data_IF_333887466781
#
_entry.id   IF_333887466781
#
_cell.length_a   1.000
_cell.length_b   1.000
_cell.length_c   1.000
_cell.angle_alpha   90.00
_cell.angle_beta   90.00
_cell.angle_gamma   90.00
#
_symmetry.space_group_name_H-M   'P 1'
#
loop_
_entity.id
_entity.type
_entity.pdbx_description
1 polymer ?
#
# COMPACT_ATOMS: atom_id res chain seq x y z
N UNK A 1 -14.06 27.20 72.55
CA UNK A 1 -13.34 28.50 71.57
C UNK A 1 -14.51 27.86 70.19
N UNK A 2 -15.56 28.54 69.84
CA UNK A 2 -16.23 28.28 68.77
C UNK A 2 -15.97 28.05 67.20
N UNK A 3 -15.94 27.55 66.12
CA UNK A 3 -17.30 27.25 65.70
C UNK A 3 -17.25 25.79 64.87
N UNK A 4 -18.12 24.81 64.24
CA UNK A 4 -19.46 25.33 63.36
C UNK A 4 -19.31 25.79 61.89
N UNK A 5 -20.20 24.56 61.46
CA UNK A 5 -20.73 24.46 59.88
C UNK A 5 -19.78 24.63 58.71
N UNK A 6 -20.46 23.69 57.83
CA UNK A 6 -20.11 23.66 56.45
C UNK A 6 -21.79 22.46 56.31
N UNK A 7 -22.56 23.56 55.90
CA UNK A 7 -23.79 22.43 55.06
C UNK A 7 -23.18 22.36 53.85
N UNK A 8 -23.92 21.55 53.11
CA UNK A 8 -23.42 22.28 51.60
C UNK A 8 -23.40 20.49 50.50
N UNK A 9 -24.96 20.78 50.17
CA UNK A 9 -25.82 19.30 49.43
C UNK A 9 -24.78 19.46 47.97
N UNK A 10 -25.04 18.33 47.69
CA UNK A 10 -24.59 18.05 45.96
C UNK A 10 -24.43 16.29 46.00
N UNK A 11 -25.85 15.56 45.32
CA UNK A 11 -26.18 15.70 44.77
C UNK A 11 -26.01 14.06 43.67
N UNK A 12 -27.11 13.73 43.42
CA UNK A 12 -27.62 12.28 42.94
C UNK A 12 -26.53 11.74 41.81
N UNK A 13 -26.34 10.42 42.32
CA UNK A 13 -24.85 9.89 41.02
C UNK A 13 -26.09 8.82 39.89
N UNK A 14 -26.88 10.00 39.39
CA UNK A 14 -27.14 9.47 37.84
C UNK A 14 -26.26 8.63 37.70
N UNK A 15 -26.91 7.18 37.72
CA UNK A 15 -26.10 5.56 36.86
C UNK A 15 -26.42 6.06 35.35
N UNK A 16 -25.21 6.70 34.40
CA UNK A 16 -25.58 6.77 33.34
C UNK A 16 -25.37 5.38 32.58
N UNK A 17 -26.17 4.69 32.58
CA UNK A 17 -26.28 3.32 31.62
C UNK A 17 -26.10 3.17 30.35
N UNK A 18 -24.89 2.70 29.62
CA UNK A 18 -24.56 3.07 28.74
C UNK A 18 -25.58 2.18 27.40
N UNK A 19 -26.45 3.58 26.94
CA UNK A 19 -27.44 2.96 25.82
C UNK A 19 -26.46 1.78 25.10
N UNK A 20 -26.80 0.55 24.51
CA UNK A 20 -26.39 -0.10 23.46
C UNK A 20 -26.36 0.67 21.95
N UNK A 21 -25.42 0.98 21.55
CA UNK A 21 -25.17 1.93 20.09
C UNK A 21 -25.58 0.60 19.00
N UNK A 22 -27.01 0.52 18.27
CA UNK A 22 -26.89 -0.17 17.42
C UNK A 22 -26.10 0.44 16.11
N UNK A 23 -25.65 -1.11 15.97
CA UNK A 23 -24.67 -1.26 14.49
C UNK A 23 -25.57 -0.91 13.41
N UNK A 24 -25.59 0.11 12.70
CA UNK A 24 -26.46 0.22 11.23
C UNK A 24 -25.18 -0.26 10.32
N UNK A 25 -25.98 -1.65 9.84
CA UNK A 25 -25.10 -2.08 8.94
C UNK A 25 -25.59 -1.74 7.23
N UNK A 26 -24.85 -0.76 7.01
CA UNK A 26 -25.18 -0.24 5.72
C UNK A 26 -24.63 -1.62 4.76
N UNK A 27 -25.26 -1.84 3.49
CA UNK A 27 -24.63 -2.96 3.09
C UNK A 27 -23.80 -2.43 1.97
N UNK A 28 -22.61 -3.42 1.77
CA UNK A 28 -21.35 -2.50 0.90
C UNK A 28 -22.20 -2.93 -0.99
N UNK A 29 -21.98 -1.28 -0.96
CA UNK A 29 -22.07 -0.80 -2.17
C UNK A 29 -21.24 -1.61 -3.10
N UNK A 30 -21.38 -2.25 -3.87
CA UNK A 30 -20.83 -3.03 -5.52
C UNK A 30 -19.91 -1.85 -5.53
N UNK A 31 -18.52 -1.61 -5.82
CA UNK A 31 -18.09 -0.82 -6.77
C UNK A 31 -18.47 -0.72 -8.15
N UNK A 32 -18.60 0.71 -8.75
CA UNK A 32 -18.49 0.51 -10.05
C UNK A 32 -18.10 -0.64 -10.98
N UNK A 33 -18.39 -0.98 -11.66
CA UNK A 33 -17.75 -1.80 -12.61
C UNK A 33 -17.15 -0.76 -13.94
N UNK A 34 -16.23 -0.56 -13.77
CA UNK A 34 -15.23 0.44 -14.74
C UNK A 34 -15.38 -0.26 -15.22
N UNK A 35 -15.28 -0.12 -16.72
CA UNK A 35 -14.69 -0.94 -18.10
C UNK A 35 -12.87 -0.69 -17.38
N UNK A 36 -12.63 -2.03 -17.23
CA UNK A 36 -10.84 -2.16 -16.53
C UNK A 36 -10.22 -1.58 -17.59
N UNK A 37 -9.77 -0.19 -17.71
CA UNK A 37 -8.95 0.08 -18.54
C UNK A 37 -7.29 -0.41 -18.34
N UNK A 38 -6.93 -1.08 -19.50
CA UNK A 38 -5.74 -1.74 -19.43
C UNK A 38 -4.65 -0.77 -18.41
N UNK A 39 -4.29 -1.59 -17.37
CA UNK A 39 -2.82 -1.18 -16.49
C UNK A 39 -2.06 -0.41 -17.43
N UNK A 40 -1.33 0.87 -17.44
CA UNK A 40 -0.05 1.14 -17.79
C UNK A 40 1.29 0.89 -16.93
N UNK A 41 2.05 0.47 -17.22
CA UNK A 41 3.52 0.11 -16.39
C UNK A 41 4.18 0.79 -17.45
N UNK A 42 5.50 1.33 -16.28
CA UNK A 42 7.34 1.49 -17.24
C UNK A 42 7.42 0.52 -17.61
N UNK A 43 8.18 -0.10 -18.74
CA UNK A 43 8.79 -1.70 -18.97
C UNK A 43 10.06 -1.25 -19.54
N UNK A 44 10.81 -1.94 -18.88
CA UNK A 44 12.62 -1.95 -19.25
C UNK A 44 13.93 -2.95 -18.74
N UNK A 45 14.48 -3.15 -19.15
CA UNK A 45 15.69 -3.67 -18.11
C UNK A 45 17.04 -2.88 -18.90
N UNK A 46 17.28 -2.23 -17.85
CA UNK A 46 18.36 -1.07 -17.92
C UNK A 46 19.09 -0.84 -16.48
N UNK A 47 20.18 -0.10 -16.47
CA UNK A 47 21.18 0.53 -15.39
C UNK A 47 20.60 1.62 -15.11
N UNK A 48 20.13 1.75 -13.73
CA UNK A 48 19.83 3.03 -13.05
C UNK A 48 18.57 3.36 -13.59
N UNK A 49 17.56 2.65 -14.02
CA UNK A 49 16.61 2.59 -13.98
C UNK A 49 15.97 2.88 -15.69
N UNK A 50 14.34 3.71 -16.02
CA UNK A 50 14.07 3.70 -17.17
C UNK A 50 12.36 4.76 -16.92
N UNK A 51 11.78 5.13 -17.87
CA UNK A 51 10.56 6.05 -17.80
C UNK A 51 9.70 5.44 -18.69
N UNK A 52 10.29 4.64 -19.42
CA UNK A 52 9.10 4.17 -20.72
C UNK A 52 7.94 3.88 -20.57
N UNK A 53 7.06 4.29 -20.39
CA UNK A 53 5.50 3.43 -20.78
C UNK A 53 4.96 3.21 -21.32
N UNK A 54 4.55 1.63 -21.12
CA UNK A 54 3.73 0.49 -21.74
C UNK A 54 2.35 0.28 -21.19
N UNK A 55 1.82 -0.29 -22.48
CA UNK A 55 0.04 -0.92 -22.01
C UNK A 55 0.38 -2.32 -21.57
N UNK A 56 -0.29 -1.85 -20.50
CA UNK A 56 -0.23 -3.92 -20.06
C UNK A 56 -1.32 -5.14 -20.64
N UNK A 57 -1.00 -6.37 -20.76
CA UNK A 57 -2.04 -7.04 -20.57
C UNK A 57 -3.20 -6.87 -19.73
N UNK A 58 -4.08 -7.48 -20.16
CA UNK A 58 -5.52 -7.25 -19.36
C UNK A 58 -5.29 -7.98 -18.46
N UNK A 59 -4.72 -9.01 -17.92
CA UNK A 59 -4.80 -9.94 -16.85
C UNK A 59 -3.75 -8.98 -15.98
N UNK A 60 -2.99 -7.67 -16.62
CA UNK A 60 -2.17 -7.34 -15.33
C UNK A 60 -2.48 -6.53 -14.18
N UNK A 61 -2.44 -6.80 -13.18
CA UNK A 61 -3.02 -6.02 -12.18
C UNK A 61 -1.72 -5.13 -11.04
N UNK A 62 -0.47 -5.20 -11.38
CA UNK A 62 0.62 -4.95 -10.78
C UNK A 62 1.51 -4.49 -11.58
N UNK A 63 2.36 -2.93 -11.30
CA UNK A 63 3.65 -2.65 -12.35
C UNK A 63 4.48 -3.18 -11.06
N UNK A 64 5.22 -3.48 -11.47
CA UNK A 64 7.10 -3.96 -11.03
C UNK A 64 8.14 -3.78 -10.86
N UNK A 65 8.86 -3.04 -9.76
CA UNK A 65 10.02 -2.53 -10.14
C UNK A 65 11.29 -3.67 -9.82
N UNK A 66 11.89 -4.34 -9.77
CA UNK A 66 13.18 -5.11 -9.44
C UNK A 66 14.51 -4.42 -9.55
N UNK A 67 14.72 -4.25 -8.65
CA UNK A 67 16.46 -3.57 -8.81
C UNK A 67 17.29 -4.57 -8.31
N UNK A 68 18.65 -5.17 -8.56
CA UNK A 68 19.49 -5.68 -8.09
C UNK A 68 20.71 -5.01 -8.54
N UNK A 69 21.40 -5.00 -7.15
CA UNK A 69 23.45 -4.87 -7.58
C UNK A 69 23.34 -5.96 -7.27
N UNK A 70 24.27 -5.93 -8.27
CA UNK A 70 25.22 -7.43 -8.20
C UNK A 70 26.96 -7.15 -7.94
N UNK A 71 27.80 -7.62 -7.21
CA UNK A 71 28.60 -6.91 -6.66
C UNK A 71 29.57 -7.21 -6.92
N UNK A 72 29.34 -7.80 -8.31
CA UNK A 72 31.18 -8.00 -9.39
C UNK A 72 31.06 -6.88 -10.49
N UNK A 73 29.75 -5.84 -10.54
CA UNK A 73 29.49 -4.92 -11.70
C UNK A 73 30.77 -4.01 -11.45
N UNK A 74 31.45 -3.51 -12.62
CA UNK A 74 32.07 -2.65 -12.11
C UNK A 74 31.24 -0.70 -12.52
N UNK A 75 29.91 -0.91 -12.20
CA UNK A 75 28.92 -0.36 -12.53
C UNK A 75 28.33 0.42 -11.38
N UNK A 76 28.30 1.06 -10.40
CA UNK A 76 28.30 1.59 -9.13
C UNK A 76 26.16 1.54 -9.25
N UNK A 77 26.01 1.42 -10.36
CA UNK A 77 23.66 2.04 -10.53
C UNK A 77 23.49 0.23 -10.53
N UNK A 78 22.36 -0.10 -9.65
CA UNK A 78 21.80 -1.27 -9.80
C UNK A 78 20.82 -1.46 -11.00
N UNK A 79 20.67 -2.66 -11.75
CA UNK A 79 20.27 -3.26 -13.11
C UNK A 79 18.73 -3.33 -12.39
N UNK A 80 17.79 -2.31 -13.12
CA UNK A 80 16.64 -2.32 -13.29
C UNK A 80 16.06 -2.70 -14.11
N UNK A 81 14.82 -3.67 -13.69
CA UNK A 81 13.74 -4.21 -14.24
C UNK A 81 12.49 -3.74 -14.01
N UNK A 82 11.53 -3.20 -15.19
CA UNK A 82 10.35 -2.56 -14.50
C UNK A 82 9.15 -4.24 -15.67
N UNK A 83 8.53 -4.05 -15.17
CA UNK A 83 7.20 -5.16 -15.95
C UNK A 83 5.53 -4.82 -15.16
N UNK A 84 4.88 -5.64 -16.13
CA UNK A 84 3.42 -5.53 -16.02
C UNK A 84 3.62 -7.04 -15.74
N UNK A 85 2.94 -7.23 -14.85
CA UNK A 85 2.28 -8.80 -13.52
C UNK A 85 1.23 -8.59 -13.11
N UNK A 86 0.48 -10.16 -13.02
CA UNK A 86 -0.80 -10.25 -12.86
C UNK A 86 -0.60 -10.61 -11.09
N UNK A 87 0.58 -10.89 -10.59
CA UNK A 87 0.34 -10.66 -9.20
C UNK A 87 1.82 -10.04 -8.87
N UNK A 88 2.58 -10.01 -7.20
CA UNK A 88 4.01 -9.16 -7.30
C UNK A 88 4.81 -10.65 -6.86
N UNK A 89 5.78 -10.58 -8.04
CA UNK A 89 6.39 -11.93 -7.47
C UNK A 89 7.55 -11.75 -6.26
N UNK A 90 7.96 -12.93 -5.48
CA UNK A 90 8.72 -13.02 -4.53
C UNK A 90 10.48 -12.86 -4.80
N UNK A 91 10.97 -12.12 -4.86
CA UNK A 91 12.42 -12.10 -4.44
C UNK A 91 13.15 -13.28 -4.61
N UNK A 92 12.87 -14.32 -3.29
CA UNK A 92 13.43 -15.88 -3.37
C UNK A 92 13.35 -16.91 -4.72
N UNK A 93 12.59 -16.27 -5.46
CA UNK A 93 12.42 -16.77 -6.26
C UNK A 93 12.96 -16.81 -8.06
N UNK A 94 14.01 -15.11 -7.92
CA UNK A 94 14.63 -14.48 -8.89
C UNK A 94 16.05 -15.29 -9.18
N UNK A 95 16.29 -15.80 -7.94
CA UNK A 95 18.30 -16.47 -7.67
C UNK A 95 18.96 -15.08 -7.67
N UNK A 96 18.82 -14.02 -7.57
CA UNK A 96 19.62 -12.22 -8.15
C UNK A 96 20.11 -12.12 -6.41
N UNK A 97 20.66 -12.95 -5.71
CA UNK A 97 21.42 -13.09 -4.90
C UNK A 97 20.75 -11.46 -3.66
N UNK A 98 21.76 -11.48 -2.64
CA UNK A 98 20.87 -10.89 -1.26
C UNK A 98 20.61 -9.11 -1.49
N UNK A 99 20.92 -8.97 -2.70
CA UNK A 99 20.84 -7.28 -2.75
C UNK A 99 19.94 -6.61 -3.85
N UNK A 100 18.88 -7.39 -4.25
CA UNK A 100 17.50 -7.25 -4.49
C UNK A 100 16.64 -6.88 -4.10
N UNK A 101 15.77 -5.34 -4.47
CA UNK A 101 14.54 -4.90 -3.75
C UNK A 101 13.83 -5.29 -4.99
N UNK A 102 12.37 -5.40 -4.72
CA UNK A 102 11.32 -5.36 -5.54
C UNK A 102 10.37 -4.84 -4.99
N UNK A 103 9.59 -3.96 -5.72
CA UNK A 103 8.36 -2.86 -5.29
C UNK A 103 7.45 -2.95 -6.18
N UNK A 104 5.87 -3.02 -5.51
CA UNK A 104 4.94 -3.60 -6.61
C UNK A 104 3.47 -2.67 -6.32
N UNK A 105 3.19 -1.88 -7.41
CA UNK A 105 1.75 -0.93 -7.16
C UNK A 105 0.61 -1.47 -8.33
N UNK A 106 -0.75 -0.84 -7.97
CA UNK A 106 -1.52 -1.48 -8.82
C UNK A 106 -2.18 -0.31 -9.59
N UNK A 107 -1.74 0.80 -10.10
CA UNK A 107 -2.29 2.29 -10.71
C UNK A 107 -1.14 2.20 -11.92
N UNK A 108 -1.80 3.24 -12.52
CA UNK A 108 -0.87 3.37 -14.21
C UNK A 108 0.49 3.81 -13.23
N UNK A 109 1.03 4.01 -14.10
CA UNK A 109 2.75 4.60 -14.34
C UNK A 109 2.88 4.68 -12.81
N UNK A 110 2.62 3.68 -11.95
CA UNK A 110 3.28 3.76 -10.59
C UNK A 110 4.88 3.38 -10.61
N UNK A 111 5.50 2.09 -11.36
CA UNK A 111 6.61 2.09 -11.10
C UNK A 111 7.84 3.14 -11.47
N UNK A 112 7.13 4.55 -11.70
CA UNK A 112 8.81 5.58 -11.99
C UNK A 112 9.90 5.70 -11.25
N UNK A 113 9.44 5.49 -9.74
CA UNK A 113 10.98 5.50 -8.91
C UNK A 113 12.00 4.31 -9.22
#
# INVERSE_FOLDING_TARGET
MTVGHWVGVAGAIRQDLPTPVSPSVHPPVPPPVAAAQALMCHQCKDFGGCTRAFRCPRNSNYCVTIATRVPLSLIDLPMVTKSCQTSCPDISTLGLGPHVSIVCCQFSLCNQD
#
